data_IF_171812068425
#
_entry.id   IF_171812068425
#
_cell.length_a   1.000
_cell.length_b   1.000
_cell.length_c   1.000
_cell.angle_alpha   90.00
_cell.angle_beta   90.00
_cell.angle_gamma   90.00
#
_symmetry.space_group_name_H-M   'P 1'
#
loop_
_entity.id
_entity.type
_entity.pdbx_description
1 polymer ?
#
# COMPACT_ATOMS: atom_id res chain seq x y z
N UNK A 1 13.77 -12.08 13.53
CA UNK A 1 12.24 -12.23 13.97
C UNK A 1 12.19 -11.16 14.73
N UNK A 2 12.53 -10.58 15.54
CA UNK A 2 12.35 -9.13 16.60
C UNK A 2 11.73 -8.30 15.72
N UNK A 3 12.29 -7.40 14.54
CA UNK A 3 11.89 -6.77 13.79
C UNK A 3 10.76 -6.89 12.69
N UNK A 4 11.26 -8.57 12.09
CA UNK A 4 10.68 -8.54 11.19
C UNK A 4 8.86 -8.42 11.12
N UNK A 5 8.58 -8.82 12.25
CA UNK A 5 7.05 -8.72 12.75
C UNK A 5 6.47 -7.85 13.59
N UNK A 6 7.63 -7.10 13.82
CA UNK A 6 7.18 -5.93 14.99
C UNK A 6 7.69 -4.70 14.50
N UNK A 7 7.65 -4.19 13.26
CA UNK A 7 7.34 -2.45 13.04
C UNK A 7 8.41 -2.97 11.41
N UNK A 8 8.47 -4.21 10.93
CA UNK A 8 8.40 -3.82 9.42
C UNK A 8 7.08 -3.63 8.42
N UNK A 9 6.91 -2.95 7.92
CA UNK A 9 5.61 -2.38 7.17
C UNK A 9 6.28 -3.48 5.97
N UNK A 10 4.82 -4.48 5.95
CA UNK A 10 4.57 -5.05 4.63
C UNK A 10 4.01 -4.38 3.65
N UNK A 11 4.22 -4.85 2.52
CA UNK A 11 3.42 -4.36 1.17
C UNK A 11 2.13 -5.00 0.63
N UNK A 12 2.27 -5.88 0.81
CA UNK A 12 0.63 -6.95 0.42
C UNK A 12 -0.69 -6.73 2.01
N UNK A 13 0.08 -6.35 2.96
CA UNK A 13 -1.09 -6.06 4.21
C UNK A 13 -1.84 -4.83 3.04
N UNK A 14 -1.49 -4.13 2.29
CA UNK A 14 -2.78 -2.64 1.92
C UNK A 14 -4.01 -3.03 1.46
N UNK A 15 -3.72 -4.24 0.69
CA UNK A 15 -5.36 -4.70 0.24
C UNK A 15 -6.38 -5.26 1.33
N UNK A 16 -5.46 -5.92 2.45
CA UNK A 16 -6.58 -6.57 3.60
C UNK A 16 -6.87 -5.14 4.11
N UNK A 17 -6.27 -4.59 4.96
CA UNK A 17 -6.55 -3.20 5.11
C UNK A 17 -7.87 -2.06 5.05
N UNK A 18 -7.60 -2.14 3.23
CA UNK A 18 -8.25 -0.96 2.61
C UNK A 18 -9.80 -2.32 2.62
N UNK A 19 -10.02 -3.51 2.39
CA UNK A 19 -11.07 -4.53 2.55
C UNK A 19 -11.53 -4.01 3.79
N UNK A 20 -10.54 -4.55 4.63
CA UNK A 20 -11.56 -3.92 5.98
C UNK A 20 -12.22 -2.98 6.05
N UNK A 21 -11.50 -1.63 6.20
CA UNK A 21 -11.89 -0.34 6.33
C UNK A 21 -13.14 -0.28 5.36
N UNK A 22 -13.28 -0.59 4.04
CA UNK A 22 -14.53 -0.71 3.58
C UNK A 22 -15.41 -1.15 4.01
N UNK A 23 -15.45 -2.83 4.23
CA UNK A 23 -16.13 -3.47 4.99
C UNK A 23 -16.62 -2.95 6.34
N UNK A 24 -16.45 -1.64 7.01
CA UNK A 24 -16.73 -1.04 8.49
C UNK A 24 -17.29 0.05 7.91
N UNK A 25 -16.87 1.01 6.76
CA UNK A 25 -17.48 2.19 6.52
C UNK A 25 -18.39 2.95 6.75
N UNK A 26 -18.95 3.29 7.17
CA UNK A 26 -20.18 4.58 8.06
C UNK A 26 -20.16 5.25 6.30
N UNK A 27 -19.18 5.39 5.56
CA UNK A 27 -19.17 6.44 4.85
C UNK A 27 -17.96 6.13 3.86
N UNK A 28 -18.32 5.06 2.78
CA UNK A 28 -17.66 4.22 1.53
C UNK A 28 -16.50 5.31 0.91
N UNK A 29 -17.51 6.67 0.84
CA UNK A 29 -16.47 7.51 -0.11
C UNK A 29 -15.19 8.14 0.46
N UNK A 30 -15.44 8.68 1.65
CA UNK A 30 -15.06 9.19 2.72
C UNK A 30 -13.91 8.49 2.85
N UNK A 31 -13.71 7.04 2.96
CA UNK A 31 -12.91 5.99 3.52
C UNK A 31 -12.05 5.72 1.87
N UNK A 32 -13.35 5.68 1.00
CA UNK A 32 -12.12 5.44 -0.32
C UNK A 32 -10.97 6.68 -0.62
N UNK A 33 -11.53 8.19 -0.32
CA UNK A 33 -10.61 9.28 -0.14
C UNK A 33 -9.25 9.28 0.40
N UNK A 34 -9.26 8.83 1.71
CA UNK A 34 -8.63 8.44 3.11
C UNK A 34 -7.39 7.38 2.40
N UNK A 35 -7.96 6.32 1.98
CA UNK A 35 -7.27 5.09 1.49
C UNK A 35 -6.62 5.11 0.74
N UNK A 36 -6.79 6.44 -0.69
CA UNK A 36 -6.03 6.59 -2.01
C UNK A 36 -5.04 7.45 -1.14
N UNK A 37 -5.28 8.80 -0.41
CA UNK A 37 -3.77 9.85 0.01
C UNK A 37 -3.33 8.42 0.84
N UNK A 38 -3.39 7.65 1.52
CA UNK A 38 -2.33 6.92 2.06
C UNK A 38 -1.42 5.96 1.57
N UNK A 39 -2.07 5.42 0.22
CA UNK A 39 -1.05 4.83 -0.23
C UNK A 39 -0.77 5.53 -1.83
N UNK A 40 -0.98 6.44 -2.09
CA UNK A 40 -0.59 7.13 -3.07
C UNK A 40 0.77 7.00 -3.43
N UNK A 41 1.64 7.30 -2.29
CA UNK A 41 3.05 7.35 -2.30
C UNK A 41 3.76 6.26 -2.93
N UNK A 42 3.38 4.64 -2.97
CA UNK A 42 3.95 3.45 -3.64
C UNK A 42 3.65 3.61 -4.48
N UNK A 43 3.05 4.75 -5.40
CA UNK A 43 2.66 5.14 -6.96
C UNK A 43 3.46 6.09 -7.62
N UNK A 44 3.33 7.28 -6.49
CA UNK A 44 3.99 8.05 -6.76
C UNK A 44 5.64 8.95 -6.57
N UNK A 45 6.23 7.77 -6.08
CA UNK A 45 7.67 7.76 -5.12
C UNK A 45 7.90 6.69 -5.08
N UNK A 46 7.72 5.13 -4.67
CA UNK A 46 8.36 4.26 -4.72
C UNK A 46 8.10 3.84 -6.15
N UNK A 47 7.43 3.60 -6.97
CA UNK A 47 7.09 2.61 -8.12
C UNK A 47 8.10 3.26 -8.84
N UNK A 48 9.10 4.35 -8.88
CA UNK A 48 10.28 5.45 -9.41
C UNK A 48 11.84 4.44 -8.54
N UNK A 49 11.88 4.03 -7.82
CA UNK A 49 12.55 3.77 -6.69
C UNK A 49 13.17 1.96 -6.42
N UNK A 50 13.88 1.92 -5.73
CA UNK A 50 14.22 0.22 -5.92
C UNK A 50 13.53 -0.72 -7.41
N UNK A 51 13.15 -0.97 -8.00
CA UNK A 51 12.87 -1.19 -9.16
C UNK A 51 11.24 -1.00 -9.76
N UNK A 52 12.06 -0.07 -10.99
CA UNK A 52 10.82 0.85 -11.91
C UNK A 52 9.65 -0.02 -12.09
N UNK A 53 8.53 0.19 -11.70
CA UNK A 53 6.77 -0.49 -12.14
C UNK A 53 6.96 -1.46 -10.96
N UNK A 54 7.53 -2.03 -10.45
CA UNK A 54 7.46 -2.44 -8.99
C UNK A 54 7.33 -2.08 -7.57
N UNK A 55 6.90 -2.89 -6.61
CA UNK A 55 6.50 -2.67 -5.53
C UNK A 55 7.64 -3.91 -4.79
N UNK A 56 8.10 -2.96 -3.74
CA UNK A 56 9.48 -3.96 -2.98
C UNK A 56 8.36 -5.18 -2.37
N UNK A 57 8.92 -6.00 -0.73
CA UNK A 57 8.33 -6.54 -0.45
C UNK A 57 7.96 -5.69 1.27
N UNK A 58 9.13 -5.41 1.52
CA UNK A 58 9.10 -4.66 3.15
C UNK A 58 9.43 -3.10 2.81
N UNK A 59 9.23 -2.53 4.05
CA UNK A 59 9.79 -1.30 4.19
C UNK A 59 9.98 -0.64 5.65
N UNK A 60 11.06 0.21 6.10
CA UNK A 60 11.28 0.56 7.38
C UNK A 60 9.81 1.31 8.01
N UNK A 61 9.37 0.82 9.31
CA UNK A 61 8.51 1.40 9.60
C UNK A 61 8.54 3.08 10.54
N UNK A 62 10.46 3.27 10.30
CA UNK A 62 10.10 4.63 10.62
C UNK A 62 11.13 5.31 9.29
N UNK A 63 10.52 6.92 9.25
CA UNK A 63 11.00 7.59 7.98
C UNK A 63 12.49 7.21 8.05
N UNK A 64 13.54 7.28 6.89
CA UNK A 64 12.66 7.45 5.63
C UNK A 64 11.98 6.33 4.64
N UNK A 65 11.39 5.31 5.69
CA UNK A 65 10.72 4.23 5.14
C UNK A 65 11.49 3.61 4.04
N UNK A 66 12.58 3.62 4.04
CA UNK A 66 13.26 2.72 2.74
C UNK A 66 12.71 1.49 2.40
N UNK A 67 13.19 1.20 0.91
CA UNK A 67 12.74 -0.30 0.79
C UNK A 67 13.62 -1.65 1.16
N UNK A 68 13.03 -2.34 1.39
CA UNK A 68 14.07 -3.50 1.70
C UNK A 68 13.24 -4.80 1.08
N UNK A 69 14.08 -6.04 1.82
CA UNK A 69 13.71 -7.57 0.47
C UNK A 69 13.44 -7.22 -0.49
N UNK A 70 12.90 -8.51 -1.09
CA UNK A 70 12.68 -8.23 -2.21
C UNK A 70 12.59 -7.36 -3.59
N UNK A 71 13.51 -6.96 -4.44
CA UNK A 71 12.86 -5.65 -4.67
C UNK A 71 11.84 -5.16 -5.58
N UNK A 72 11.44 -6.94 -6.21
CA UNK A 72 10.05 -6.54 -6.66
C UNK A 72 9.03 -7.62 -6.38
N UNK A 73 8.09 -7.60 -6.09
CA UNK A 73 7.57 -8.69 -5.01
C UNK A 73 5.84 -8.80 -5.71
N UNK A 74 5.55 -9.85 -6.34
CA UNK A 74 4.44 -10.86 -6.77
C UNK A 74 2.89 -10.01 -5.86
N UNK A 75 2.88 -10.27 -4.50
CA UNK A 75 1.95 -10.39 -4.11
C UNK A 75 1.91 -8.56 -3.35
N UNK A 76 2.73 -7.90 -2.38
CA UNK A 76 2.99 -6.90 -2.85
C UNK A 76 2.16 -6.10 -3.98
N UNK A 77 2.32 -5.79 -5.08
CA UNK A 77 2.09 -5.13 -6.59
C UNK A 77 1.19 -6.31 -6.67
N UNK A 78 0.60 -6.72 -6.26
CA UNK A 78 -1.33 -7.43 -6.57
C UNK A 78 -2.17 -6.97 -5.50
N UNK A 79 -1.46 -6.77 -4.39
CA UNK A 79 -2.54 -6.25 -3.06
C UNK A 79 -2.82 -4.60 -3.08
N UNK A 80 -1.62 -3.86 -3.98
CA UNK A 80 -1.75 -2.99 -3.97
C UNK A 80 -2.49 -2.14 -5.45
N UNK A 81 -2.54 -3.06 -6.48
CA UNK A 81 -3.31 -3.12 -8.00
C UNK A 81 -4.66 -3.24 -7.12
N UNK A 82 -5.28 -4.64 -6.40
CA UNK A 82 -6.69 -4.72 -5.63
C UNK A 82 -7.00 -3.65 -4.82
N UNK A 83 -6.55 -2.71 -4.30
CA UNK A 83 -6.52 -1.72 -3.55
C UNK A 83 -6.92 -0.62 -4.20
N UNK A 84 -6.17 -0.26 -5.48
CA UNK A 84 -6.32 0.56 -7.06
C UNK A 84 -7.80 0.10 -7.21
N UNK A 85 -8.46 -1.11 -7.41
CA UNK A 85 -9.17 -0.91 -8.13
C UNK A 85 -10.68 -1.04 -7.16
N UNK A 86 -11.02 -0.89 -5.69
CA UNK A 86 -11.69 -0.51 -4.60
C UNK A 86 -11.74 0.58 -4.34
N UNK A 87 -11.30 1.50 -4.84
CA UNK A 87 -11.22 3.02 -4.71
C UNK A 87 -11.08 3.77 -5.56
N UNK A 88 -10.86 3.22 -7.13
CA UNK A 88 -10.50 4.45 -8.12
C UNK A 88 -11.52 4.88 -8.35
N UNK A 89 -13.00 4.46 -8.01
CA UNK A 89 -14.21 5.44 -8.00
C UNK A 89 -14.77 6.86 -7.27
N UNK A 90 -13.71 7.20 -6.05
CA UNK A 90 -13.54 8.33 -5.31
C UNK A 90 -13.02 9.23 -6.06
N UNK A 91 -12.24 8.88 -6.61
CA UNK A 91 -11.12 10.11 -7.55
C UNK A 91 -11.87 10.80 -8.91
N UNK A 92 -12.84 10.84 -8.90
CA UNK A 92 -14.10 11.54 -9.99
C UNK A 92 -13.70 12.86 -9.83
N UNK A 93 -12.65 13.54 -10.43
CA UNK A 93 -13.04 14.99 -10.95
C UNK A 93 -14.52 15.57 -11.42
#
# INVERSE_FOLDING_TARGET
DSAYHQGTVWSWLIGAYAEAVLNVSDDVKADQAEIYDTFIPLFTEHCTVACVGAISEIFNADPPHSPKGAFAQAWGLAEVIRTWNMIKGAVKK
#
